data_IF_838223791743
#
_entry.id   IF_838223791743
#
_cell.length_a   1.000
_cell.length_b   1.000
_cell.length_c   1.000
_cell.angle_alpha   90.00
_cell.angle_beta   90.00
_cell.angle_gamma   90.00
#
_symmetry.space_group_name_H-M   'P 1'
#
loop_
_entity.id
_entity.type
_entity.pdbx_description
1 polymer ?
#
# COMPACT_ATOMS: atom_id res chain seq x y z
N UNK A 1 -1.86 -6.59 7.02
CA UNK A 1 -1.79 -8.06 6.47
C UNK A 1 -3.43 -8.38 6.91
N UNK A 2 -4.15 -8.30 8.03
CA UNK A 2 -5.15 -8.90 8.32
C UNK A 2 -6.66 -8.40 7.08
N UNK A 3 -6.31 -7.23 6.67
CA UNK A 3 -7.05 -6.55 5.51
C UNK A 3 -7.29 -7.57 4.19
N UNK A 4 -5.67 -7.68 3.89
CA UNK A 4 -5.08 -8.46 2.72
C UNK A 4 -5.69 -10.30 2.60
N UNK A 5 -5.38 -10.88 3.89
CA UNK A 5 -6.23 -12.24 3.89
C UNK A 5 -7.39 -12.43 4.25
N UNK A 6 -8.26 -11.25 4.42
CA UNK A 6 -9.68 -11.30 4.58
C UNK A 6 -10.03 -10.83 3.04
N UNK A 7 -9.67 -10.07 2.94
CA UNK A 7 -10.03 -10.06 0.71
C UNK A 7 -9.35 -11.40 -0.29
N UNK A 8 -8.40 -12.12 0.51
CA UNK A 8 -8.44 -13.17 -0.45
C UNK A 8 -9.23 -14.00 0.04
N UNK A 9 -9.44 -14.49 1.18
CA UNK A 9 -10.15 -15.33 2.10
C UNK A 9 -11.83 -15.27 1.06
N UNK A 10 -12.33 -14.03 1.11
CA UNK A 10 -14.13 -13.75 0.77
C UNK A 10 -13.65 -13.67 -0.79
N UNK A 11 -12.55 -13.68 -1.80
CA UNK A 11 -12.84 -13.57 -3.07
C UNK A 11 -12.24 -14.86 -3.37
N UNK A 12 -11.45 -15.88 -2.90
CA UNK A 12 -11.24 -17.45 -3.25
C UNK A 12 -11.83 -18.08 -2.10
N UNK A 13 -12.46 -18.02 -1.09
CA UNK A 13 -12.71 -18.75 -0.41
C UNK A 13 -12.60 -19.66 0.05
N UNK A 14 -10.79 -19.74 0.23
CA UNK A 14 -9.45 -19.85 1.03
C UNK A 14 -10.00 -19.76 2.79
N UNK A 15 -9.73 -20.71 3.17
CA UNK A 15 -9.97 -20.93 5.04
C UNK A 15 -8.95 -19.61 5.60
N UNK A 16 -8.75 -18.99 6.67
CA UNK A 16 -7.62 -17.96 6.97
C UNK A 16 -6.31 -18.11 6.72
N UNK A 17 -5.96 -19.49 7.94
CA UNK A 17 -4.57 -19.91 7.14
C UNK A 17 -3.88 -19.66 6.39
N UNK A 18 -4.96 -20.34 5.24
CA UNK A 18 -4.43 -20.48 3.73
C UNK A 18 -4.42 -19.05 2.62
N UNK A 19 -5.61 -18.69 3.22
CA UNK A 19 -5.34 -17.12 2.68
C UNK A 19 -4.41 -15.77 3.39
N UNK A 20 -3.73 -16.59 4.55
CA UNK A 20 -2.28 -15.76 5.21
C UNK A 20 -1.08 -16.27 4.50
N UNK A 21 -1.08 -17.86 3.73
CA UNK A 21 -0.20 -18.39 3.27
C UNK A 21 -0.14 -17.56 1.83
N UNK A 22 -0.91 -17.68 1.45
CA UNK A 22 -1.03 -17.06 0.19
C UNK A 22 -0.73 -15.29 0.13
N UNK A 23 -1.20 -14.30 0.64
CA UNK A 23 -0.76 -13.44 0.94
C UNK A 23 0.31 -13.39 0.82
N UNK A 24 1.39 -14.30 2.05
CA UNK A 24 2.51 -13.82 1.93
C UNK A 24 3.93 -14.09 0.78
N UNK A 25 3.15 -15.44 0.22
CA UNK A 25 3.63 -15.45 -1.22
C UNK A 25 3.66 -14.93 -1.94
N UNK A 26 2.35 -14.34 -1.80
CA UNK A 26 2.29 -12.63 -2.65
C UNK A 26 3.50 -11.55 -2.90
N UNK A 27 3.35 -11.35 -1.46
CA UNK A 27 4.07 -9.96 -0.68
C UNK A 27 5.65 -10.70 -1.41
N UNK A 28 6.26 -12.05 -1.12
CA UNK A 28 7.59 -12.23 -1.05
C UNK A 28 7.86 -12.24 -2.76
N UNK A 29 6.55 -13.01 -3.74
CA UNK A 29 7.17 -12.51 -5.11
C UNK A 29 7.52 -10.90 -5.67
N UNK A 30 6.70 -10.41 -5.14
CA UNK A 30 6.67 -8.91 -5.46
C UNK A 30 7.93 -8.39 -5.00
N UNK A 31 8.25 -8.46 -4.04
CA UNK A 31 9.47 -8.11 -2.85
C UNK A 31 11.05 -9.11 -4.15
N UNK A 32 10.77 -9.86 -4.24
CA UNK A 32 11.63 -10.53 -5.12
C UNK A 32 11.79 -9.25 -7.08
N UNK A 33 10.87 -9.10 -7.37
CA UNK A 33 10.85 -8.38 -8.26
C UNK A 33 11.04 -6.73 -8.42
N UNK A 34 10.64 -6.41 -6.94
CA UNK A 34 11.13 -4.94 -6.93
C UNK A 34 12.12 -4.67 -6.25
N UNK A 35 13.07 -3.42 -7.23
CA UNK A 35 14.49 -2.60 -6.49
C UNK A 35 14.16 -2.33 -4.85
N UNK A 36 14.84 -2.71 -4.52
CA UNK A 36 15.46 -2.26 -3.26
C UNK A 36 14.44 -0.87 -2.48
N UNK A 37 14.57 0.42 -2.90
CA UNK A 37 14.02 1.70 -2.75
C UNK A 37 12.37 1.15 -2.87
N UNK A 38 11.87 0.60 -3.62
CA UNK A 38 10.69 -0.13 -3.81
C UNK A 38 9.46 -1.26 -2.80
N UNK A 39 10.35 -2.27 -2.74
CA UNK A 39 10.23 -2.90 -1.90
C UNK A 39 10.16 -2.20 -0.45
N UNK A 40 10.57 -1.80 0.09
CA UNK A 40 10.59 -1.39 1.38
C UNK A 40 9.48 -0.12 1.91
N UNK A 41 9.13 0.85 0.81
CA UNK A 41 7.87 1.26 0.75
C UNK A 41 6.60 0.46 0.51
N UNK A 42 6.14 -0.88 -0.02
CA UNK A 42 5.57 -1.90 -0.09
C UNK A 42 4.94 -2.11 1.37
N UNK A 43 6.38 -2.78 2.00
CA UNK A 43 6.40 -3.39 3.36
C UNK A 43 6.29 -2.79 4.07
N UNK A 44 6.19 -1.19 3.95
CA UNK A 44 5.75 -0.04 5.20
C UNK A 44 4.27 0.14 5.07
N UNK A 45 3.57 -0.18 3.65
CA UNK A 45 2.42 0.06 3.86
C UNK A 45 1.96 -1.00 4.26
N UNK A 46 2.22 -2.25 3.91
CA UNK A 46 1.18 -3.72 4.29
C UNK A 46 1.37 -4.40 5.50
N UNK A 47 2.66 -3.64 6.37
CA UNK A 47 2.98 -3.69 7.73
C UNK A 47 2.46 -3.08 8.66
N UNK A 48 2.04 -1.78 7.74
CA UNK A 48 1.31 -0.51 8.70
C UNK A 48 -0.01 0.19 8.55
N UNK A 49 -1.03 -0.36 8.77
CA UNK A 49 -2.68 -0.60 8.75
C UNK A 49 -2.24 1.49 9.13
N UNK A 50 -2.65 1.91 8.04
CA UNK A 50 -3.00 3.45 8.02
C UNK A 50 -2.50 4.66 9.05
N UNK A 51 -2.15 5.39 9.01
CA UNK A 51 -1.87 6.79 9.46
C UNK A 51 -2.09 6.39 11.45
N UNK A 52 -1.10 6.92 11.68
CA UNK A 52 -1.13 7.45 13.11
C UNK A 52 0.30 7.21 13.92
N UNK A 53 1.31 7.94 13.67
CA UNK A 53 2.68 8.01 14.74
C UNK A 53 3.97 8.66 13.81
N UNK A 54 4.04 10.08 13.82
CA UNK A 54 4.23 10.90 14.07
C UNK A 54 6.30 10.82 13.75
N UNK A 55 6.23 11.52 12.18
CA UNK A 55 7.79 11.62 12.26
C UNK A 55 8.72 11.33 10.80
N UNK A 56 7.60 12.51 10.10
CA UNK A 56 8.17 13.29 8.71
C UNK A 56 8.15 12.43 7.41
N UNK A 57 7.77 12.50 6.07
CA UNK A 57 8.15 11.82 4.82
C UNK A 57 6.94 11.86 4.34
N UNK A 58 5.65 11.31 4.40
CA UNK A 58 4.68 11.01 3.38
C UNK A 58 4.34 11.83 3.17
N UNK A 59 4.26 13.07 2.14
CA UNK A 59 3.44 13.96 1.77
C UNK A 59 1.66 13.48 1.78
N UNK A 60 1.05 13.76 2.43
CA UNK A 60 -1.24 13.41 2.80
C UNK A 60 -1.58 13.21 1.31
N UNK A 61 -1.44 12.39 0.58
CA UNK A 61 -2.41 12.09 -0.64
C UNK A 61 -3.77 12.98 -0.70
N UNK A 62 -4.28 13.71 -0.06
CA UNK A 62 -4.63 15.00 -0.20
C UNK A 62 -4.16 16.15 0.00
N UNK A 63 -2.82 16.27 0.38
CA UNK A 63 -1.63 17.23 -0.15
C UNK A 63 -1.18 17.05 -1.48
N UNK A 64 -1.14 16.39 -1.95
CA UNK A 64 -0.28 15.36 -3.34
C UNK A 64 -1.82 16.26 -4.37
N UNK A 65 -2.84 15.52 -4.26
CA UNK A 65 -4.08 16.09 -4.80
C UNK A 65 -4.32 16.98 -4.84
N UNK A 66 -4.23 18.08 -3.79
CA UNK A 66 -4.61 19.76 -4.01
C UNK A 66 -3.42 20.16 -4.77
N UNK A 67 -2.54 19.49 -4.26
CA UNK A 67 -0.96 20.15 -5.09
C UNK A 67 -0.88 19.91 -6.70
N UNK A 68 -1.21 19.07 -6.99
CA UNK A 68 -1.89 18.47 -8.66
C UNK A 68 -3.05 19.39 -9.33
N UNK A 69 -3.89 19.37 -8.26
CA UNK A 69 -5.22 20.31 -8.60
C UNK A 69 -4.68 21.70 -8.78
N UNK A 70 -3.76 22.24 -7.69
CA UNK A 70 -3.89 24.00 -8.06
C UNK A 70 -2.64 23.91 -9.12
N UNK A 71 -1.95 23.51 -9.65
CA UNK A 71 -0.56 23.46 -11.08
C UNK A 71 -1.50 23.01 -12.07
N UNK A 72 -2.49 22.18 -12.25
CA UNK A 72 -3.69 22.32 -13.19
C UNK A 72 -4.71 23.06 -13.47
N UNK A 73 -4.66 23.45 -12.36
CA UNK A 73 -5.90 24.90 -11.92
C UNK A 73 -5.26 26.01 -12.48
N UNK A 74 -3.91 26.29 -12.43
CA UNK A 74 -3.10 27.80 -12.29
C UNK A 74 -2.58 27.29 -13.91
N UNK A 75 -2.40 26.69 -14.73
CA UNK A 75 -1.39 26.74 -15.87
C UNK A 75 -2.61 27.52 -16.70
N UNK A 76 -3.82 27.30 -16.66
CA UNK A 76 -4.97 28.11 -18.17
C UNK A 76 -5.42 29.49 -17.75
N UNK A 77 -4.23 30.13 -18.03
CA UNK A 77 -5.06 31.50 -17.55
C UNK A 77 -4.08 32.16 -18.79
#
# INVERSE_FOLDING_TARGET
MDELVQQISERTGLPQDKAQQAAHAAIDFLDSRLPAPVGGQLRSMVGGGGAGGSGGGMPDLGGLAGGLGGLFGKGGS
#
